data_IF_946806629400
#
_entry.id   IF_946806629400
#
_cell.length_a   1.000
_cell.length_b   1.000
_cell.length_c   1.000
_cell.angle_alpha   90.00
_cell.angle_beta   90.00
_cell.angle_gamma   90.00
#
_symmetry.space_group_name_H-M   'P 1'
#
loop_
_entity.id
_entity.type
_entity.pdbx_description
1 polymer ?
#
# COMPACT_ATOMS: atom_id res chain seq x y z
N UNK A 1 3.38 65.62 -0.80
CA UNK A 1 2.32 65.58 -0.76
C UNK A 1 2.07 63.64 -1.09
N UNK A 2 2.62 62.91 -0.53
CA UNK A 2 3.29 61.65 -0.60
C UNK A 2 2.90 60.60 -1.56
N UNK A 3 3.34 60.15 -2.43
CA UNK A 3 2.62 58.33 -3.32
C UNK A 3 2.79 57.58 -2.51
N UNK A 4 3.53 57.37 -1.09
CA UNK A 4 3.70 56.22 -0.26
C UNK A 4 2.42 55.92 0.29
N UNK A 5 0.98 55.96 -0.14
CA UNK A 5 0.01 55.64 1.01
C UNK A 5 -0.97 54.44 0.26
N UNK A 6 -0.22 54.30 -1.09
CA UNK A 6 -0.76 53.32 -2.38
C UNK A 6 -0.62 51.63 -1.78
N UNK A 7 0.57 51.44 -1.26
CA UNK A 7 1.04 50.24 -0.43
C UNK A 7 0.12 49.72 0.78
N UNK A 8 -0.14 50.89 1.41
CA UNK A 8 -0.58 50.52 2.56
C UNK A 8 -2.52 49.86 2.90
N UNK A 9 -2.89 49.86 1.99
CA UNK A 9 -4.48 49.65 1.97
C UNK A 9 -4.53 48.40 0.95
N UNK A 10 -4.84 47.17 1.55
CA UNK A 10 -5.22 46.11 0.88
C UNK A 10 -5.42 44.86 2.20
N UNK A 11 -6.48 44.37 1.97
CA UNK A 11 -7.42 43.18 2.46
C UNK A 11 -6.44 41.98 2.86
N UNK A 12 -5.25 41.91 1.87
CA UNK A 12 -4.84 40.41 1.52
C UNK A 12 -3.68 40.53 3.20
N UNK A 13 -3.31 41.22 4.27
CA UNK A 13 -3.20 40.53 5.06
C UNK A 13 -3.41 39.71 5.47
N UNK A 14 -4.81 38.99 5.96
CA UNK A 14 -5.36 37.68 6.28
C UNK A 14 -5.53 36.84 5.17
N UNK A 15 -4.57 36.70 4.22
CA UNK A 15 -4.35 35.46 3.24
C UNK A 15 -2.83 35.36 3.21
N UNK A 16 -2.17 36.16 3.66
CA UNK A 16 -0.97 35.60 3.56
C UNK A 16 -0.75 34.63 4.78
N UNK A 17 0.40 34.31 4.05
CA UNK A 17 0.84 32.73 4.64
C UNK A 17 1.50 32.98 5.95
N UNK A 18 1.20 32.65 7.29
CA UNK A 18 1.89 32.90 8.57
C UNK A 18 2.58 31.75 8.61
N UNK A 19 4.04 31.13 8.58
CA UNK A 19 5.19 29.82 9.13
C UNK A 19 5.80 29.95 9.99
N UNK A 20 4.86 30.46 11.23
CA UNK A 20 5.59 30.20 12.24
C UNK A 20 5.06 29.81 13.49
N UNK A 21 4.49 28.80 13.19
CA UNK A 21 4.31 27.36 14.38
C UNK A 21 4.48 26.25 14.59
N UNK A 22 5.51 25.91 13.68
CA UNK A 22 6.32 24.77 13.97
C UNK A 22 7.79 24.72 14.34
N UNK A 23 8.27 25.62 15.59
CA UNK A 23 9.70 25.52 16.07
C UNK A 23 9.22 24.91 17.55
N UNK A 24 9.91 23.63 16.79
CA UNK A 24 10.11 22.79 18.42
C UNK A 24 11.22 23.61 18.94
N UNK A 25 10.85 23.43 20.33
CA UNK A 25 11.88 23.67 21.20
C UNK A 25 13.21 22.96 21.71
N UNK A 26 14.34 23.50 21.88
CA UNK A 26 15.75 22.96 21.69
C UNK A 26 15.76 21.71 22.41
N UNK A 27 14.49 21.70 23.60
CA UNK A 27 14.53 20.62 24.40
C UNK A 27 13.67 19.58 24.10
N UNK A 28 12.74 19.51 22.91
CA UNK A 28 12.46 18.08 22.22
C UNK A 28 13.31 17.58 21.36
N UNK A 29 14.31 18.68 20.86
CA UNK A 29 15.69 17.76 19.76
C UNK A 29 16.27 16.56 20.44
N UNK A 30 16.88 17.29 21.96
CA UNK A 30 17.52 16.17 22.58
C UNK A 30 16.71 15.08 23.30
N UNK A 31 15.52 14.70 22.71
CA UNK A 31 15.03 13.89 23.55
C UNK A 31 14.61 12.06 22.35
N UNK A 32 15.30 12.24 20.99
CA UNK A 32 14.78 12.12 19.91
C UNK A 32 15.94 10.55 20.04
N UNK A 33 16.89 10.57 20.68
CA UNK A 33 17.67 9.29 21.19
C UNK A 33 17.58 8.34 22.20
N UNK A 34 16.98 8.44 23.22
CA UNK A 34 16.72 8.09 24.54
C UNK A 34 15.17 7.54 24.23
N UNK A 35 15.37 6.03 24.40
CA UNK A 35 14.23 5.06 25.34
C UNK A 35 14.83 3.70 26.22
N UNK A 36 14.44 4.44 27.42
CA UNK A 36 15.14 3.23 28.68
C UNK A 36 13.96 2.05 28.19
N UNK A 37 14.85 0.75 28.27
CA UNK A 37 14.12 -0.59 28.31
C UNK A 37 13.75 -0.91 29.41
N UNK A 38 12.54 -1.41 29.59
CA UNK A 38 11.87 -1.91 30.89
C UNK A 38 10.93 -2.84 29.83
N UNK A 39 11.56 -4.33 30.25
CA UNK A 39 10.71 -5.58 29.47
C UNK A 39 9.53 -5.90 29.82
N UNK A 40 9.06 -6.61 28.72
CA UNK A 40 8.16 -7.88 28.77
C UNK A 40 8.10 -9.10 27.76
N UNK A 41 8.14 -10.06 28.20
CA UNK A 41 8.17 -11.21 27.05
C UNK A 41 7.25 -11.31 25.89
N UNK A 42 7.85 -11.73 24.82
CA UNK A 42 6.86 -12.30 23.81
C UNK A 42 7.58 -13.07 22.70
N UNK A 43 7.29 -14.20 22.80
CA UNK A 43 8.21 -15.68 22.13
C UNK A 43 8.05 -15.40 20.55
N UNK A 44 9.60 -15.80 20.15
CA UNK A 44 9.74 -16.14 18.58
C UNK A 44 9.94 -17.06 18.09
N UNK A 45 8.87 -17.59 17.27
CA UNK A 45 9.00 -18.97 16.66
C UNK A 45 9.88 -19.25 15.49
N UNK A 46 11.27 -18.75 15.81
CA UNK A 46 12.60 -18.80 14.96
C UNK A 46 13.65 -18.81 15.30
N UNK A 47 13.65 -19.88 16.61
CA UNK A 47 15.06 -20.40 17.32
C UNK A 47 15.74 -21.62 16.76
N UNK A 48 16.31 -21.58 15.38
CA UNK A 48 16.98 -22.07 14.83
C UNK A 48 18.23 -22.85 15.87
N UNK A 49 17.82 -24.14 16.24
CA UNK A 49 18.63 -25.21 17.25
C UNK A 49 19.90 -24.66 17.06
N UNK A 50 20.25 -24.75 18.47
CA UNK A 50 22.15 -23.70 18.44
C UNK A 50 22.58 -25.33 18.05
N UNK A 51 23.15 -25.30 17.20
CA UNK A 51 24.44 -26.55 16.83
C UNK A 51 25.52 -25.60 17.17
N UNK A 52 26.19 -26.19 18.81
CA UNK A 52 27.30 -26.07 19.28
C UNK A 52 28.53 -25.95 18.29
N UNK A 53 28.46 -25.34 17.40
CA UNK A 53 30.03 -25.53 16.76
C UNK A 53 31.31 -24.43 17.39
N UNK A 54 31.53 -24.67 18.10
CA UNK A 54 32.82 -24.07 18.30
C UNK A 54 33.04 -23.67 17.11
N UNK A 55 33.13 -22.41 16.76
CA UNK A 55 33.95 -21.56 15.36
C UNK A 55 35.35 -21.33 15.82
N UNK A 56 36.09 -22.01 15.78
CA UNK A 56 37.42 -21.25 15.60
C UNK A 56 37.69 -20.04 15.45
N UNK A 57 37.52 -19.14 15.39
CA UNK A 57 38.13 -17.97 14.78
C UNK A 57 39.35 -17.69 14.54
N UNK A 58 39.79 -18.06 13.28
CA UNK A 58 41.22 -17.74 13.34
C UNK A 58 41.75 -16.55 13.61
N UNK A 59 42.44 -15.98 13.90
CA UNK A 59 42.87 -14.70 13.71
C UNK A 59 43.29 -13.85 12.54
N UNK A 60 42.95 -12.80 11.70
CA UNK A 60 43.18 -12.48 10.77
C UNK A 60 44.31 -12.07 10.23
N UNK A 61 45.53 -12.27 11.15
CA UNK A 61 46.89 -12.46 11.51
C UNK A 61 47.44 -13.95 10.80
N UNK A 62 46.57 -14.76 10.79
CA UNK A 62 47.03 -16.07 10.06
C UNK A 62 45.92 -16.23 8.60
N UNK A 63 45.29 -15.37 8.44
CA UNK A 63 44.79 -15.58 6.96
C UNK A 63 45.37 -14.13 6.03
N UNK A 64 46.20 -13.59 6.38
CA UNK A 64 46.95 -12.10 5.63
C UNK A 64 48.37 -11.42 6.10
N UNK A 65 49.25 -11.79 5.92
CA UNK A 65 50.51 -11.29 6.52
C UNK A 65 50.24 -10.24 6.86
N UNK A 66 50.96 -9.51 7.99
CA UNK A 66 50.94 -7.90 8.79
C UNK A 66 51.24 -6.95 7.33
N UNK A 67 52.51 -7.18 7.19
CA UNK A 67 52.32 -6.12 6.14
C UNK A 67 51.50 -5.83 4.61
N UNK A 68 49.95 -7.10 4.30
CA UNK A 68 49.32 -7.23 3.65
C UNK A 68 48.01 -6.57 4.63
N UNK A 69 47.81 -6.83 5.61
CA UNK A 69 47.01 -6.33 6.68
C UNK A 69 47.05 -4.91 6.70
N UNK A 70 48.66 -4.66 6.87
CA UNK A 70 48.53 -3.11 7.43
C UNK A 70 48.81 -1.97 5.90
N UNK A 71 49.05 -2.87 4.41
CA UNK A 71 48.80 -1.71 3.56
C UNK A 71 46.96 -1.99 3.05
N UNK A 72 46.33 -2.85 3.67
CA UNK A 72 44.80 -2.71 3.53
C UNK A 72 44.19 -1.71 4.65
N UNK A 73 44.93 -1.61 6.11
CA UNK A 73 44.14 -0.58 6.86
C UNK A 73 44.72 0.78 6.31
N UNK A 74 46.18 1.13 6.00
CA UNK A 74 46.80 2.07 4.86
C UNK A 74 45.48 2.58 3.95
N UNK A 75 44.92 1.57 2.98
CA UNK A 75 43.88 2.02 2.65
C UNK A 75 42.98 2.42 2.24
N UNK A 76 42.55 1.55 3.85
CA UNK A 76 41.10 2.43 4.35
C UNK A 76 41.45 3.49 5.17
N UNK A 77 42.55 3.94 5.64
CA UNK A 77 42.84 4.96 6.10
C UNK A 77 43.11 6.39 5.70
N UNK A 78 43.32 6.24 4.40
CA UNK A 78 43.34 6.86 3.23
C UNK A 78 44.48 7.89 2.87
N UNK A 79 45.89 7.38 3.88
CA UNK A 79 47.55 7.93 3.76
C UNK A 79 48.01 7.17 3.03
N UNK A 80 48.14 8.15 1.27
CA UNK A 80 49.11 7.07 0.70
C UNK A 80 50.56 7.00 1.35
N UNK A 81 51.31 6.36 0.62
CA UNK A 81 52.49 6.05 1.45
C UNK A 81 53.54 6.58 0.84
N UNK A 82 53.29 7.63 0.19
CA UNK A 82 54.56 8.85 -0.06
C UNK A 82 54.62 10.24 0.44
N UNK A 83 54.80 10.24 1.71
CA UNK A 83 55.19 11.88 2.34
C UNK A 83 56.39 12.25 1.45
N UNK A 84 55.95 13.68 1.19
CA UNK A 84 56.60 14.57 0.57
C UNK A 84 57.03 14.72 -0.78
N UNK A 85 55.71 15.30 -1.69
CA UNK A 85 55.77 16.11 -2.57
C UNK A 85 55.00 17.13 -2.61
N UNK A 86 54.84 18.73 -2.27
CA UNK A 86 54.67 19.64 -2.73
C UNK A 86 53.98 19.35 -4.48
N UNK A 87 52.90 18.44 -4.62
CA UNK A 87 52.47 18.66 -5.75
C UNK A 87 51.30 19.46 -5.19
N UNK A 88 50.53 20.08 -5.69
CA UNK A 88 49.55 20.70 -5.79
C UNK A 88 48.53 19.43 -6.44
N UNK A 89 47.85 18.59 -5.96
CA UNK A 89 47.33 17.54 -6.76
C UNK A 89 46.14 18.34 -6.91
N UNK A 90 45.81 18.71 -8.43
CA UNK A 90 44.57 19.20 -8.84
C UNK A 90 43.98 18.20 -8.61
N UNK A 91 42.89 18.52 -7.52
CA UNK A 91 41.93 17.48 -7.37
C UNK A 91 40.63 17.52 -8.88
N UNK A 92 41.12 16.82 -9.70
CA UNK A 92 40.56 16.58 -10.66
C UNK A 92 39.29 16.16 -10.06
N UNK A 93 38.15 16.65 -11.12
CA UNK A 93 36.84 15.73 -10.51
C UNK A 93 36.80 14.21 -10.32
N UNK A 94 37.76 13.59 -10.84
CA UNK A 94 37.86 11.91 -11.45
C UNK A 94 38.46 11.92 -9.81
N UNK A 95 39.43 12.32 -9.46
CA UNK A 95 39.84 12.43 -8.07
C UNK A 95 39.01 12.33 -6.82
N UNK A 96 38.10 13.51 -7.15
CA UNK A 96 37.44 13.85 -5.98
C UNK A 96 36.07 12.24 -5.68
N UNK A 97 35.53 12.67 -7.07
CA UNK A 97 34.50 11.33 -7.41
C UNK A 97 34.94 9.83 -7.00
N UNK A 98 36.24 9.30 -7.25
CA UNK A 98 37.24 8.18 -6.71
C UNK A 98 36.90 8.08 -5.04
N UNK A 99 37.12 9.11 -4.66
CA UNK A 99 37.74 9.12 -3.12
C UNK A 99 35.85 9.13 -2.65
N UNK A 100 34.58 10.05 -3.39
CA UNK A 100 33.21 9.88 -2.75
C UNK A 100 33.02 8.65 -3.05
N UNK A 101 33.01 8.17 -4.04
CA UNK A 101 32.36 5.91 -3.69
C UNK A 101 33.04 5.26 -3.23
N UNK A 102 34.58 5.61 -2.72
CA UNK A 102 34.85 4.73 -1.64
C UNK A 102 34.71 5.24 -0.59
N UNK A 103 34.20 6.33 -0.10
CA UNK A 103 33.58 6.82 0.79
C UNK A 103 34.58 7.14 2.09
N UNK A 104 35.52 7.88 0.95
CA UNK A 104 36.92 8.24 2.02
C UNK A 104 36.70 10.25 1.78
N UNK A 105 37.32 10.75 2.55
CA UNK A 105 37.11 12.01 2.69
C UNK A 105 37.27 12.94 1.76
N UNK A 106 36.95 13.75 1.41
CA UNK A 106 36.57 14.36 0.14
C UNK A 106 36.51 16.00 -0.19
N UNK A 107 36.72 16.98 -0.05
CA UNK A 107 36.21 18.08 -0.26
C UNK A 107 35.74 18.86 -1.75
N UNK A 108 34.12 18.72 -1.26
CA UNK A 108 33.79 19.76 -2.16
C UNK A 108 33.58 20.94 -2.97
N UNK A 109 34.24 21.81 -1.75
CA UNK A 109 34.27 22.93 -1.74
C UNK A 109 35.75 23.39 -2.57
N UNK A 110 36.46 22.78 -2.87
CA UNK A 110 37.42 22.91 -3.97
C UNK A 110 36.73 23.23 -5.43
N UNK A 111 35.70 22.56 -5.84
CA UNK A 111 34.97 22.90 -7.12
C UNK A 111 34.49 24.26 -7.01
N UNK A 112 34.66 25.55 -7.37
CA UNK A 112 34.13 26.57 -7.21
C UNK A 112 33.37 27.26 -8.28
N UNK A 113 34.00 27.19 -9.46
CA UNK A 113 33.55 27.30 -10.68
C UNK A 113 32.39 26.64 -11.09
N UNK A 114 31.22 27.11 -11.78
CA UNK A 114 29.73 26.53 -12.56
C UNK A 114 30.24 25.51 -13.34
N UNK A 115 31.01 25.81 -13.87
CA UNK A 115 31.64 24.70 -14.86
C UNK A 115 32.52 22.81 -14.14
N UNK A 116 32.56 22.95 -13.32
CA UNK A 116 33.59 22.47 -12.38
C UNK A 116 32.80 22.14 -11.82
N UNK A 117 31.40 22.14 -11.17
CA UNK A 117 30.41 21.98 -10.63
C UNK A 117 29.87 20.67 -11.30
N UNK A 118 29.36 21.42 -12.51
CA UNK A 118 28.71 20.46 -13.40
C UNK A 118 29.32 19.21 -14.07
N UNK A 119 30.40 19.55 -13.75
CA UNK A 119 31.09 18.00 -14.64
C UNK A 119 31.53 17.18 -13.04
N UNK A 120 31.38 17.81 -12.22
CA UNK A 120 31.30 16.93 -11.03
C UNK A 120 29.66 16.70 -10.75
N UNK A 121 29.09 17.01 -11.49
CA UNK A 121 27.00 15.71 -11.19
C UNK A 121 27.41 15.06 -12.39
N UNK A 122 27.99 15.25 -13.60
CA UNK A 122 28.30 14.62 -14.48
C UNK A 122 29.04 13.50 -14.62
N UNK A 123 30.11 13.48 -13.88
CA UNK A 123 30.93 12.70 -13.41
C UNK A 123 30.18 11.56 -11.87
N UNK A 124 29.58 12.12 -11.36
CA UNK A 124 28.62 11.42 -10.22
C UNK A 124 27.81 10.44 -10.65
N UNK A 125 26.66 11.20 -12.47
CA UNK A 125 26.05 10.28 -12.83
C UNK A 125 26.78 9.10 -13.57
N UNK A 126 28.14 9.38 -14.36
CA UNK A 126 28.52 8.78 -15.04
C UNK A 126 28.90 7.30 -14.39
N UNK A 127 28.87 7.29 -12.77
CA UNK A 127 29.83 6.47 -12.13
C UNK A 127 28.50 5.49 -11.71
N UNK A 128 27.64 6.43 -11.79
CA UNK A 128 26.21 5.51 -11.22
C UNK A 128 25.87 5.48 -9.68
N UNK A 129 26.68 6.08 -9.06
CA UNK A 129 26.49 5.58 -7.52
C UNK A 129 25.72 6.78 -6.84
N UNK A 130 24.72 6.13 -6.51
CA UNK A 130 23.06 6.77 -5.92
C UNK A 130 23.76 8.03 -4.53
N UNK A 131 24.40 7.77 -3.78
CA UNK A 131 25.17 8.24 -3.06
C UNK A 131 25.84 9.76 -3.13
N UNK A 132 26.94 9.06 -4.40
CA UNK A 132 27.46 10.19 -4.55
C UNK A 132 26.76 10.53 -4.97
N UNK A 133 26.28 10.88 -6.14
CA UNK A 133 25.17 11.75 -6.92
C UNK A 133 24.66 12.41 -5.69
N UNK A 134 23.83 12.17 -4.78
CA UNK A 134 23.21 12.53 -4.25
C UNK A 134 24.04 13.71 -3.29
N UNK A 135 24.82 13.39 -2.71
CA UNK A 135 25.81 14.10 -2.06
C UNK A 135 26.24 15.58 -2.75
N UNK A 136 26.66 14.96 -4.03
CA UNK A 136 26.97 16.57 -5.09
C UNK A 136 26.07 17.45 -5.01
N UNK A 137 24.23 16.68 -5.68
CA UNK A 137 22.91 17.61 -5.91
C UNK A 137 23.70 18.29 -4.46
N UNK A 138 23.18 17.63 -3.31
CA UNK A 138 23.23 18.39 -1.96
C UNK A 138 24.01 19.71 -1.96
N UNK A 139 25.38 19.34 -2.60
CA UNK A 139 26.27 20.19 -2.40
C UNK A 139 26.01 21.46 -3.54
N UNK A 140 25.55 21.03 -4.72
CA UNK A 140 25.42 22.35 -5.80
C UNK A 140 23.96 23.26 -4.86
N UNK A 141 23.17 22.52 -4.23
CA UNK A 141 21.91 23.33 -3.22
C UNK A 141 22.39 24.40 -2.52
N UNK A 142 23.20 23.85 -1.81
CA UNK A 142 24.27 24.67 -0.25
C UNK A 142 24.84 25.91 -1.26
N UNK A 143 25.29 25.61 -2.60
CA UNK A 143 26.11 26.50 -2.86
C UNK A 143 26.07 27.24 -4.36
N UNK A 144 24.77 27.10 -4.84
CA UNK A 144 24.47 27.65 -5.97
C UNK A 144 23.17 28.34 -5.96
N UNK A 145 22.99 29.56 -6.86
CA UNK A 145 21.34 30.05 -6.65
C UNK A 145 20.25 29.08 -7.62
N UNK A 146 19.20 28.87 -6.55
CA UNK A 146 18.05 27.99 -7.20
C UNK A 146 17.81 27.97 -8.45
N UNK A 147 18.12 29.12 -8.62
CA UNK A 147 17.30 28.84 -10.88
C UNK A 147 18.22 28.25 -11.43
N UNK A 148 19.81 28.20 -11.24
CA UNK A 148 20.85 27.64 -11.48
C UNK A 148 20.88 25.91 -11.38
N UNK A 149 20.18 25.78 -9.84
CA UNK A 149 20.01 24.36 -9.43
C UNK A 149 19.34 23.58 -10.55
N UNK A 150 18.35 24.17 -10.51
CA UNK A 150 16.85 23.76 -11.40
C UNK A 150 17.20 23.49 -12.52
N UNK A 151 18.26 24.10 -13.42
CA UNK A 151 18.17 24.18 -15.09
C UNK A 151 19.26 23.15 -14.57
N UNK A 152 20.03 22.61 -13.85
CA UNK A 152 21.41 22.01 -13.78
C UNK A 152 20.57 20.53 -13.67
N UNK A 153 19.49 20.23 -12.56
CA UNK A 153 18.99 19.39 -12.41
C UNK A 153 17.75 18.49 -13.33
N UNK A 154 17.09 19.77 -14.39
CA UNK A 154 15.96 19.68 -15.48
C UNK A 154 16.68 19.22 -16.39
N UNK A 155 18.36 19.36 -17.08
CA UNK A 155 18.31 18.44 -17.76
C UNK A 155 19.44 17.48 -17.51
N UNK A 156 19.13 16.75 -16.57
CA UNK A 156 19.91 15.50 -15.64
C UNK A 156 18.76 15.20 -14.77
N UNK A 157 17.88 13.50 -15.34
CA UNK A 157 16.82 13.24 -14.97
C UNK A 157 17.32 12.34 -13.65
N UNK A 158 18.38 11.18 -13.92
CA UNK A 158 19.11 10.57 -13.09
C UNK A 158 19.20 11.55 -11.58
N UNK A 159 19.97 12.69 -11.41
CA UNK A 159 20.07 13.45 -10.18
C UNK A 159 19.05 13.70 -9.60
N UNK A 160 18.31 14.74 -10.85
CA UNK A 160 16.58 14.86 -9.96
C UNK A 160 16.13 13.60 -9.14
N UNK A 161 15.99 12.34 -9.87
CA UNK A 161 15.14 11.55 -9.36
C UNK A 161 15.85 11.00 -7.99
N UNK A 162 17.11 11.15 -7.78
CA UNK A 162 17.42 11.22 -6.23
C UNK A 162 17.50 11.91 -5.23
N UNK A 163 17.45 13.54 -6.07
CA UNK A 163 16.95 14.41 -4.81
C UNK A 163 15.22 14.26 -4.56
N UNK A 164 14.27 13.84 -5.71
CA UNK A 164 13.61 14.10 -5.30
C UNK A 164 13.09 12.80 -4.41
N UNK A 165 13.70 11.70 -4.28
CA UNK A 165 13.40 10.27 -3.55
C UNK A 165 14.16 10.90 -2.04
N UNK A 166 15.23 11.59 -1.74
CA UNK A 166 16.03 12.26 -0.51
C UNK A 166 14.45 13.37 0.16
N UNK A 167 13.86 14.14 -0.57
CA UNK A 167 13.30 15.35 0.03
C UNK A 167 11.71 13.97 0.60
N UNK A 168 11.34 13.63 -0.48
CA UNK A 168 9.83 12.51 -0.11
C UNK A 168 10.81 11.83 1.17
N UNK A 169 11.56 10.76 1.29
CA UNK A 169 11.99 10.24 2.27
C UNK A 169 12.04 11.12 4.06
N UNK A 170 12.81 12.59 4.04
CA UNK A 170 13.41 13.23 4.71
C UNK A 170 11.77 13.75 4.98
N UNK A 171 10.75 13.72 4.42
CA UNK A 171 9.16 13.79 4.88
C UNK A 171 9.29 15.97 4.44
N UNK A 172 10.09 16.37 3.23
CA UNK A 172 10.61 17.61 3.19
C UNK A 172 9.38 18.17 1.96
N UNK A 173 8.37 18.16 2.20
CA UNK A 173 7.56 18.24 0.95
C UNK A 173 6.99 19.40 0.65
N UNK A 174 7.52 20.86 1.41
CA UNK A 174 7.58 22.00 1.00
C UNK A 174 8.69 22.19 -0.25
N UNK A 175 9.61 21.86 0.18
CA UNK A 175 11.01 21.89 -1.01
C UNK A 175 10.86 20.86 -1.98
N UNK A 176 9.57 19.93 -1.59
CA UNK A 176 9.46 18.87 -3.16
C UNK A 176 8.44 19.64 -3.56
N UNK A 177 7.52 19.93 -3.29
CA UNK A 177 6.57 21.02 -4.36
C UNK A 177 6.89 22.13 -5.12
N UNK A 178 7.89 22.88 -4.30
CA UNK A 178 8.37 23.41 -4.81
C UNK A 178 9.17 23.56 -6.00
N UNK A 179 9.99 22.36 -6.24
CA UNK A 179 11.22 21.90 -6.78
C UNK A 179 10.27 21.37 -8.17
N UNK A 180 9.30 20.65 -7.54
CA UNK A 180 8.37 20.22 -9.08
C UNK A 180 7.44 21.30 -9.55
N UNK A 181 7.11 22.55 -8.97
CA UNK A 181 6.31 23.22 -9.50
C UNK A 181 7.35 24.19 -10.32
N UNK A 182 8.49 24.32 -9.84
CA UNK A 182 9.48 25.50 -10.76
C UNK A 182 9.78 24.59 -11.97
N UNK A 183 10.12 22.59 -12.16
CA UNK A 183 10.22 22.04 -13.29
C UNK A 183 8.78 22.25 -14.21
N UNK A 184 8.05 22.69 -13.87
CA UNK A 184 6.49 22.64 -14.27
C UNK A 184 5.87 21.18 -14.18
N UNK A 185 5.88 20.46 -13.15
CA UNK A 185 5.43 19.24 -12.86
C UNK A 185 4.25 19.46 -11.93
N UNK A 186 3.41 20.32 -12.17
CA UNK A 186 2.66 21.10 -10.66
C UNK A 186 1.75 19.92 -10.75
N UNK A 187 1.23 18.94 -11.42
CA UNK A 187 0.33 17.68 -11.48
C UNK A 187 0.87 17.07 -10.30
N UNK A 188 2.05 16.24 -10.51
CA UNK A 188 3.07 15.41 -9.42
C UNK A 188 3.21 16.43 -7.89
N UNK A 189 3.38 17.50 -8.23
CA UNK A 189 3.91 18.48 -6.88
C UNK A 189 2.36 18.33 -5.50
N UNK A 190 1.37 18.14 -6.47
CA UNK A 190 0.04 18.16 -6.04
C UNK A 190 0.19 16.57 -5.48
N UNK A 191 0.22 15.81 -5.89
CA UNK A 191 -0.38 14.45 -5.70
C UNK A 191 1.01 13.94 -4.68
N UNK A 192 2.16 14.95 -4.36
CA UNK A 192 2.96 14.57 -3.41
C UNK A 192 2.09 15.31 -2.29
N UNK A 193 1.88 16.48 -1.96
CA UNK A 193 1.34 17.08 -1.58
C UNK A 193 -0.26 16.48 -0.36
N UNK A 194 -0.61 15.75 -1.77
CA UNK A 194 -2.07 14.98 -1.49
C UNK A 194 -1.40 13.73 -0.16
N UNK A 195 -0.71 12.75 -0.86
CA UNK A 195 0.17 12.08 0.08
C UNK A 195 0.48 12.27 1.73
N UNK A 196 1.60 13.58 1.60
CA UNK A 196 1.83 14.02 2.61
C UNK A 196 0.48 14.22 3.95
N UNK A 197 -0.46 15.16 3.43
CA UNK A 197 -1.67 15.97 3.75
C UNK A 197 -2.28 14.40 4.52
N UNK A 198 -2.67 13.40 3.98
CA UNK A 198 -3.26 12.41 4.53
C UNK A 198 -2.89 11.71 5.19
N UNK A 199 -1.35 11.40 5.23
CA UNK A 199 -0.54 10.91 5.85
C UNK A 199 -0.57 11.29 7.38
N UNK A 200 0.42 12.54 7.29
CA UNK A 200 0.19 13.52 8.29
C UNK A 200 -1.26 14.09 9.67
N UNK A 201 -2.05 14.19 8.76
CA UNK A 201 -3.54 14.57 9.41
C UNK A 201 -3.99 13.33 10.34
N UNK A 202 -3.75 12.11 10.09
CA UNK A 202 -4.12 11.42 10.77
C UNK A 202 -5.80 11.06 11.07
N UNK A 203 -6.26 11.36 11.97
CA UNK A 203 -8.01 11.14 12.19
C UNK A 203 -8.39 12.59 12.15
N UNK A 204 -7.79 13.65 11.93
CA UNK A 204 -8.30 15.24 12.05
C UNK A 204 -9.04 15.39 10.32
N UNK A 205 -10.19 14.97 10.16
CA UNK A 205 -10.63 14.94 8.72
C UNK A 205 -11.33 16.52 8.35
N UNK A 206 -11.35 17.25 9.40
CA UNK A 206 -11.60 19.04 8.90
C UNK A 206 -10.28 19.70 8.75
N UNK A 207 -9.21 18.91 9.14
CA UNK A 207 -8.43 19.70 8.83
C UNK A 207 -8.18 18.69 7.44
N UNK A 208 -8.11 17.92 7.44
CA UNK A 208 -8.10 17.10 5.57
C UNK A 208 -8.80 17.74 4.64
N UNK A 209 -9.73 17.75 5.27
CA UNK A 209 -10.77 18.63 4.22
C UNK A 209 -10.38 20.08 3.58
N UNK A 210 -9.79 20.74 4.54
CA UNK A 210 -9.54 22.43 4.31
C UNK A 210 -8.24 22.05 3.48
N UNK A 211 -7.24 21.45 4.03
CA UNK A 211 -6.12 20.74 2.74
C UNK A 211 -6.43 20.49 1.44
N UNK A 212 -7.31 19.17 1.57
CA UNK A 212 -7.40 18.77 0.07
C UNK A 212 -8.82 19.91 -0.39
N UNK A 213 -9.48 20.66 0.02
CA UNK A 213 -10.19 21.45 -0.83
C UNK A 213 -9.50 22.53 -1.26
N UNK A 214 -8.68 23.02 -0.25
CA UNK A 214 -7.44 23.97 -0.90
C UNK A 214 -5.65 23.78 -2.32
N UNK A 215 -6.28 22.10 -1.59
CA UNK A 215 -4.75 21.63 -3.03
C UNK A 215 -5.54 21.51 -4.49
N UNK A 216 -7.05 21.68 -4.47
CA UNK A 216 -7.44 21.13 -5.55
C UNK A 216 -8.05 21.98 -6.09
N UNK A 217 -8.52 23.33 -5.66
CA UNK A 217 -8.89 24.61 -5.81
C UNK A 217 -7.55 25.42 -7.04
N UNK A 218 -6.38 24.82 -5.84
CA UNK A 218 -4.96 25.45 -6.47
C UNK A 218 -4.32 24.69 -7.49
N UNK A 219 -4.19 23.56 -7.66
CA UNK A 219 -3.87 22.77 -8.65
C UNK A 219 -4.47 22.05 -9.26
N UNK A 220 -5.00 21.12 -8.83
CA UNK A 220 -6.17 20.00 -9.52
C UNK A 220 -7.39 20.61 -10.44
N UNK A 221 -7.74 21.56 -10.27
CA UNK A 221 -8.94 22.15 -10.70
C UNK A 221 -8.46 23.08 -12.08
N UNK A 222 -6.92 23.37 -12.07
CA UNK A 222 -6.49 24.71 -13.29
C UNK A 222 -6.85 24.35 -14.54
N UNK A 223 -6.87 25.15 -15.63
CA UNK A 223 -6.63 24.46 -16.61
C UNK A 223 -5.18 23.67 -16.97
N UNK A 224 -5.27 22.72 -17.81
CA UNK A 224 -4.06 21.56 -17.59
C UNK A 224 -4.00 20.74 -16.71
N UNK A 225 -4.59 20.63 -15.72
CA UNK A 225 -4.84 19.74 -14.50
C UNK A 225 -5.25 18.28 -14.66
N UNK A 226 -4.44 17.48 -14.32
CA UNK A 226 -4.93 16.03 -14.28
C UNK A 226 -6.39 15.65 -14.07
N UNK A 227 -7.16 15.23 -15.29
CA UNK A 227 -8.97 15.36 -14.89
C UNK A 227 -8.92 13.75 -13.85
N UNK A 228 -7.78 12.89 -14.29
CA UNK A 228 -8.28 11.81 -13.23
C UNK A 228 -7.51 11.85 -11.79
N UNK A 229 -6.54 12.82 -11.31
CA UNK A 229 -5.86 12.64 -9.94
C UNK A 229 -7.46 13.82 -9.53
N UNK A 230 -7.53 14.52 -10.03
CA UNK A 230 -8.99 15.49 -9.77
C UNK A 230 -10.25 14.72 -9.03
N UNK A 231 -10.17 13.96 -9.68
CA UNK A 231 -11.64 12.95 -9.51
C UNK A 231 -11.31 12.19 -8.36
N UNK A 232 -9.97 11.33 -8.29
CA UNK A 232 -9.95 10.61 -7.21
C UNK A 232 -9.02 11.76 -5.61
N UNK A 233 -9.09 12.36 -5.85
CA UNK A 233 -8.68 13.49 -4.76
C UNK A 233 -10.27 14.16 -4.64
N UNK A 234 -11.72 14.44 -5.40
CA UNK A 234 -12.98 15.11 -5.21
C UNK A 234 -13.59 13.57 -4.36
N UNK A 235 -13.56 12.29 -5.16
CA UNK A 235 -14.20 10.88 -4.44
C UNK A 235 -13.80 10.76 -2.95
N UNK A 236 -12.31 11.25 -3.00
CA UNK A 236 -11.87 11.30 -1.93
C UNK A 236 -12.64 12.15 -0.52
N UNK A 237 -12.84 13.73 -1.02
CA UNK A 237 -13.05 14.41 -0.04
C UNK A 237 -14.65 14.21 0.23
N UNK A 238 -15.68 13.96 -0.77
CA UNK A 238 -16.46 13.48 -0.53
C UNK A 238 -16.77 11.94 0.32
N UNK A 239 -15.73 11.22 0.77
CA UNK A 239 -15.57 10.39 1.59
C UNK A 239 -15.28 10.89 2.92
N UNK A 240 -14.59 11.91 2.93
CA UNK A 240 -14.34 12.40 4.40
C UNK A 240 -15.36 13.41 4.94
N UNK A 241 -16.30 13.70 3.76
CA UNK A 241 -17.30 14.78 4.15
C UNK A 241 -18.62 13.58 4.71
N UNK A 242 -18.71 12.79 4.41
CA UNK A 242 -19.57 11.60 4.91
C UNK A 242 -19.33 11.38 6.32
N UNK A 243 -17.50 10.57 6.27
CA UNK A 243 -17.19 10.57 7.55
C UNK A 243 -17.10 11.68 8.66
N UNK A 244 -17.38 12.92 8.33
CA UNK A 244 -17.67 14.13 9.30
C UNK A 244 -18.82 14.40 9.73
N UNK A 245 -19.83 14.01 8.16
CA UNK A 245 -21.06 13.65 9.01
C UNK A 245 -21.38 12.61 10.19
N UNK A 246 -20.69 11.30 9.61
CA UNK A 246 -21.45 10.17 10.54
C UNK A 246 -20.64 10.34 12.14
N UNK A 247 -19.83 11.74 12.10
CA UNK A 247 -19.08 11.99 13.60
C UNK A 247 -18.64 10.36 14.27
N UNK A 248 -18.55 9.73 13.64
CA UNK A 248 -17.57 8.74 14.36
C UNK A 248 -15.87 8.45 14.27
N UNK A 249 -15.19 8.82 15.51
CA UNK A 249 -13.94 8.85 15.44
C UNK A 249 -13.28 7.19 15.00
N UNK A 250 -13.74 6.30 14.87
CA UNK A 250 -13.27 4.89 14.03
C UNK A 250 -13.04 5.10 13.06
N UNK A 251 -14.13 5.85 12.35
CA UNK A 251 -14.27 6.19 10.77
C UNK A 251 -13.08 7.06 10.32
N UNK A 252 -12.87 8.21 11.30
CA UNK A 252 -11.80 8.91 10.37
C UNK A 252 -11.10 8.37 9.48
N UNK A 253 -10.73 8.97 8.20
CA UNK A 253 -9.81 8.76 7.55
C UNK A 253 -9.61 6.98 6.98
N UNK A 254 -10.73 6.49 7.02
CA UNK A 254 -10.60 5.05 7.16
C UNK A 254 -11.18 4.92 5.16
N UNK A 255 -11.21 4.14 5.22
CA UNK A 255 -11.59 3.49 3.38
C UNK A 255 -12.76 3.21 3.03
N UNK A 256 -13.58 3.49 2.27
CA UNK A 256 -14.51 3.73 2.16
C UNK A 256 -15.81 1.96 2.38
N UNK A 257 -14.12 0.91 2.00
CA UNK A 257 -14.49 -0.38 2.48
C UNK A 257 -15.28 -0.77 3.83
N UNK A 258 -13.87 0.11 4.80
CA UNK A 258 -14.14 -0.03 5.96
C UNK A 258 -15.43 0.45 6.69
N UNK A 259 -15.91 1.69 5.92
CA UNK A 259 -17.24 2.52 6.49
C UNK A 259 -18.36 1.79 5.80
N UNK A 260 -18.37 1.15 4.34
CA UNK A 260 -18.98 0.20 4.11
C UNK A 260 -19.16 -0.81 5.35
N UNK A 261 -18.35 -1.51 5.66
CA UNK A 261 -18.22 -2.66 6.71
C UNK A 261 -18.97 -2.06 7.95
N UNK A 262 -18.48 -0.93 8.82
CA UNK A 262 -19.26 -0.42 9.70
C UNK A 262 -20.71 -0.26 9.67
N UNK A 263 -21.07 0.37 8.47
CA UNK A 263 -22.64 0.58 8.33
C UNK A 263 -23.06 -0.81 8.00
N UNK A 264 -22.92 -2.17 7.14
CA UNK A 264 -23.64 -3.41 7.38
C UNK A 264 -23.68 -4.02 9.24
N UNK A 265 -22.42 -3.53 9.51
CA UNK A 265 -22.12 -4.21 10.96
C UNK A 265 -23.48 -3.05 12.07
N UNK A 266 -23.89 -2.20 11.76
CA UNK A 266 -24.65 -1.35 12.78
C UNK A 266 -25.82 -0.43 11.78
N UNK A 267 -25.81 -0.38 10.86
CA UNK A 267 -26.87 -0.05 9.78
C UNK A 267 -27.58 -0.66 9.05
N UNK A 268 -27.50 -2.07 8.56
CA UNK A 268 -28.20 -2.92 8.12
C UNK A 268 -29.70 -2.29 7.98
N UNK A 269 -30.37 -2.40 8.31
CA UNK A 269 -31.80 -2.21 8.32
C UNK A 269 -32.47 -1.02 7.74
N UNK A 270 -31.52 0.12 7.99
CA UNK A 270 -31.79 1.16 7.32
C UNK A 270 -32.04 1.10 5.89
N UNK A 271 -33.01 1.76 5.38
CA UNK A 271 -33.83 2.41 3.62
C UNK A 271 -32.30 2.83 3.18
N UNK A 272 -32.62 2.56 1.70
CA UNK A 272 -32.13 3.76 0.83
C UNK A 272 -32.25 4.86 1.25
N UNK A 273 -31.47 6.09 0.89
CA UNK A 273 -32.09 7.54 1.51
C UNK A 273 -31.21 7.77 2.86
N UNK A 274 -31.32 6.69 4.11
CA UNK A 274 -30.50 6.97 5.63
C UNK A 274 -29.20 7.02 4.75
N UNK A 275 -28.15 8.22 5.22
CA UNK A 275 -26.61 8.43 5.05
C UNK A 275 -25.91 7.42 5.18
N UNK A 276 -26.23 6.52 6.56
CA UNK A 276 -26.05 5.43 7.08
C UNK A 276 -26.07 4.11 6.32
N UNK A 277 -26.80 3.99 6.07
CA UNK A 277 -27.32 3.03 4.79
C UNK A 277 -26.00 2.20 4.34
N UNK A 278 -25.92 1.02 4.43
CA UNK A 278 -24.57 0.42 3.90
C UNK A 278 -25.44 0.80 1.78
N UNK A 279 -26.02 0.69 1.57
CA UNK A 279 -26.63 1.02 0.30
C UNK A 279 -26.20 2.54 0.06
N UNK A 280 -26.32 3.15 0.79
CA UNK A 280 -26.23 4.75 0.31
C UNK A 280 -24.76 5.22 0.16
N UNK A 281 -23.98 4.62 0.90
CA UNK A 281 -22.51 4.67 1.40
C UNK A 281 -21.96 3.81 -0.54
N UNK A 282 -22.70 2.87 -0.56
CA UNK A 282 -22.03 1.95 -1.67
C UNK A 282 -22.37 3.51 -3.14
N UNK A 283 -23.06 3.38 -3.18
CA UNK A 283 -24.09 4.25 -4.45
C UNK A 283 -23.22 5.63 -4.54
N UNK A 284 -22.78 6.49 -3.07
CA UNK A 284 -22.28 7.44 -3.40
C UNK A 284 -20.52 7.02 -3.53
N UNK A 285 -20.11 6.13 -3.34
CA UNK A 285 -18.43 5.75 -3.58
C UNK A 285 -18.66 4.89 -4.16
N UNK A 286 -19.45 4.64 -5.29
CA UNK A 286 -19.57 3.84 -6.46
C UNK A 286 -18.47 2.63 -6.17
N UNK A 287 -18.71 1.87 -4.98
CA UNK A 287 -18.58 0.42 -4.52
C UNK A 287 -18.81 -0.64 -5.49
N UNK A 288 -18.10 -1.05 -6.43
CA UNK A 288 -18.62 -2.44 -7.15
C UNK A 288 -19.25 -3.31 -6.81
N UNK A 289 -19.77 -3.71 -7.53
CA UNK A 289 -21.16 -4.75 -6.47
C UNK A 289 -20.28 -5.87 -6.27
N UNK A 290 -19.38 -6.31 -7.09
CA UNK A 290 -18.39 -7.65 -5.93
C UNK A 290 -17.37 -7.23 -4.51
N UNK A 291 -16.82 -5.85 -4.72
CA UNK A 291 -16.68 -5.77 -3.10
C UNK A 291 -17.81 -5.07 -1.81
N UNK A 292 -19.16 -5.13 -2.69
CA UNK A 292 -20.37 -5.15 -1.92
C UNK A 292 -20.75 -6.21 -1.32
N UNK A 293 -20.82 -7.65 -2.19
CA UNK A 293 -20.91 -8.31 -1.93
C UNK A 293 -19.67 -9.12 -0.57
N UNK A 294 -19.08 -9.35 -1.59
CA UNK A 294 -17.75 -9.37 -0.32
C UNK A 294 -17.49 -8.99 1.15
N UNK A 295 -18.41 -7.57 1.27
CA UNK A 295 -18.18 -6.89 2.12
C UNK A 295 -19.22 -7.40 3.44
N UNK A 296 -19.83 -7.47 2.55
CA UNK A 296 -21.62 -8.42 3.38
C UNK A 296 -21.05 -9.52 3.86
N UNK A 297 -20.89 -10.42 3.35
CA UNK A 297 -21.17 -11.68 3.13
C UNK A 297 -19.59 -11.60 4.20
N UNK A 298 -18.56 -11.12 4.86
CA UNK A 298 -17.19 -11.09 5.61
C UNK A 298 -18.24 -10.59 6.64
N UNK A 299 -18.86 -9.54 6.74
CA UNK A 299 -19.18 -8.54 7.88
C UNK A 299 -20.30 -9.67 8.81
N UNK A 300 -21.54 -9.92 7.84
CA UNK A 300 -22.67 -10.77 8.31
C UNK A 300 -22.13 -12.33 8.53
N UNK A 301 -21.75 -13.01 8.16
CA UNK A 301 -21.26 -14.22 8.49
C UNK A 301 -19.99 -14.02 9.74
N UNK A 302 -19.67 -13.21 9.99
CA UNK A 302 -18.45 -13.36 10.84
C UNK A 302 -19.48 -12.75 12.42
N UNK A 303 -20.29 -12.37 12.23
CA UNK A 303 -21.38 -11.75 13.16
C UNK A 303 -22.40 -12.96 13.53
N UNK A 304 -22.47 -14.34 12.63
CA UNK A 304 -23.39 -15.11 12.44
C UNK A 304 -24.93 -15.19 12.29
N UNK A 305 -24.69 -13.94 11.41
CA UNK A 305 -26.09 -13.26 10.38
C UNK A 305 -26.43 -14.32 9.85
N UNK A 306 -26.46 -15.41 9.80
CA UNK A 306 -26.87 -16.22 8.43
C UNK A 306 -27.32 -16.26 7.51
N UNK A 307 -28.89 -15.58 8.47
CA UNK A 307 -30.34 -15.48 7.68
C UNK A 307 -30.08 -14.16 6.46
N UNK A 308 -28.69 -12.86 6.85
CA UNK A 308 -28.72 -12.07 6.05
C UNK A 308 -27.99 -12.77 5.20
N UNK A 309 -27.12 -13.43 4.95
CA UNK A 309 -26.79 -13.69 3.83
C UNK A 309 -27.47 -14.63 3.00
N UNK A 310 -27.83 -15.61 3.68
CA UNK A 310 -28.85 -16.26 2.98
C UNK A 310 -29.63 -15.60 1.89
N UNK A 311 -30.26 -14.53 2.41
CA UNK A 311 -31.04 -13.89 1.82
C UNK A 311 -30.52 -12.95 1.13
N UNK A 312 -29.59 -12.41 0.79
CA UNK A 312 -28.34 -12.03 -0.11
C UNK A 312 -28.13 -12.52 -1.33
N UNK A 313 -27.11 -13.61 -0.65
CA UNK A 313 -26.88 -14.46 -1.76
C UNK A 313 -28.08 -15.56 -2.47
N UNK A 314 -29.01 -15.45 -2.08
CA UNK A 314 -30.04 -15.98 -2.81
C UNK A 314 -31.94 -15.34 -3.12
N UNK A 315 -31.97 -15.51 -4.26
CA UNK A 315 -33.35 -15.42 -4.71
C UNK A 315 -34.15 -16.69 -4.93
N UNK A 316 -35.16 -16.33 -4.60
CA UNK A 316 -36.41 -17.00 -4.65
C UNK A 316 -37.38 -16.72 -6.56
N UNK A 317 -37.43 -17.35 -7.31
CA UNK A 317 -37.93 -17.51 -8.22
C UNK A 317 -39.57 -17.56 -7.64
N UNK A 318 -40.27 -17.01 -8.90
CA UNK A 318 -41.77 -17.15 -8.70
C UNK A 318 -42.33 -18.37 -9.13
N UNK A 319 -41.47 -19.29 -8.72
CA UNK A 319 -41.74 -20.96 -8.81
C UNK A 319 -41.38 -21.46 -6.98
N UNK A 320 -40.96 -20.31 -6.67
CA UNK A 320 -40.22 -20.75 -5.14
C UNK A 320 -39.25 -21.44 -4.97
N UNK A 321 -38.17 -21.34 -6.64
CA UNK A 321 -36.87 -22.47 -7.02
C UNK A 321 -35.81 -21.25 -5.79
N UNK A 322 -34.82 -21.64 -5.17
CA UNK A 322 -33.82 -20.64 -4.94
C UNK A 322 -32.52 -20.79 -5.61
N UNK A 323 -32.01 -19.75 -6.33
CA UNK A 323 -30.62 -19.34 -7.12
C UNK A 323 -29.90 -18.44 -6.73
N UNK A 324 -28.56 -18.98 -6.63
CA UNK A 324 -27.35 -18.11 -6.10
C UNK A 324 -27.43 -16.76 -7.11
N UNK A 325 -27.60 -15.49 -6.23
CA UNK A 325 -27.48 -14.64 -6.55
C UNK A 325 -26.28 -13.90 -6.19
N UNK A 326 -25.13 -13.67 -7.06
CA UNK A 326 -23.88 -13.21 -6.46
C UNK A 326 -22.83 -12.56 -7.44
N UNK A 327 -22.01 -11.45 -7.84
CA UNK A 327 -21.24 -11.00 -8.17
C UNK A 327 -19.36 -11.55 -7.98
N UNK A 328 -19.39 -12.19 -6.69
CA UNK A 328 -18.28 -12.80 -6.30
C UNK A 328 -18.44 -14.47 -7.33
N UNK A 329 -17.15 -14.67 -8.27
CA UNK A 329 -16.56 -16.01 -8.77
C UNK A 329 -17.43 -17.32 -7.85
N UNK A 330 -18.00 -18.08 -8.31
CA UNK A 330 -18.41 -19.45 -7.33
C UNK A 330 -17.31 -19.83 -6.76
N UNK A 331 -16.37 -20.04 -7.12
CA UNK A 331 -15.48 -20.99 -6.58
C UNK A 331 -14.54 -19.84 -5.08
N UNK A 332 -14.62 -18.94 -5.53
CA UNK A 332 -14.00 -17.98 -4.60
C UNK A 332 -15.32 -17.71 -3.39
N UNK A 333 -16.55 -17.61 -3.94
CA UNK A 333 -17.31 -17.44 -2.83
C UNK A 333 -17.30 -18.71 -2.11
N UNK A 334 -17.43 -20.27 -2.89
CA UNK A 334 -17.44 -21.53 -2.11
C UNK A 334 -16.19 -21.35 -1.03
N UNK A 335 -15.22 -21.15 -1.85
CA UNK A 335 -13.99 -21.51 -0.36
C UNK A 335 -14.40 -20.57 0.73
N UNK A 336 -15.00 -18.99 0.46
CA UNK A 336 -14.75 -18.03 1.53
C UNK A 336 -16.04 -18.52 2.74
N UNK A 337 -17.28 -19.07 1.79
CA UNK A 337 -18.01 -19.59 2.49
C UNK A 337 -18.01 -20.96 3.35
N UNK A 338 -16.81 -21.38 3.00
CA UNK A 338 -16.12 -22.66 3.81
C UNK A 338 -15.36 -22.29 4.67
N UNK A 339 -14.45 -21.23 4.64
CA UNK A 339 -13.93 -20.66 5.87
C UNK A 339 -14.49 -19.84 6.83
N UNK A 340 -15.89 -19.69 6.32
CA UNK A 340 -16.33 -19.13 7.49
C UNK A 340 -17.57 -19.79 7.65
N UNK A 341 -17.74 -21.08 8.27
CA UNK A 341 -18.28 -22.48 8.39
C UNK A 341 -19.78 -22.34 7.42
N UNK A 342 -19.84 -21.86 6.71
CA UNK A 342 -21.40 -22.03 6.03
C UNK A 342 -22.18 -23.20 6.33
N UNK A 343 -23.56 -22.94 5.86
CA UNK A 343 -23.69 -24.33 6.70
C UNK A 343 -24.16 -24.83 5.30
N UNK A 344 -23.89 -26.35 5.04
CA UNK A 344 -23.77 -27.31 4.11
C UNK A 344 -25.15 -27.14 3.33
N UNK A 345 -26.39 -26.64 3.36
CA UNK A 345 -27.52 -26.28 2.50
C UNK A 345 -27.29 -25.02 1.67
N UNK A 346 -26.30 -24.42 2.07
CA UNK A 346 -26.00 -22.67 1.88
C UNK A 346 -24.98 -23.15 0.49
N UNK A 347 -24.05 -23.87 1.19
CA UNK A 347 -22.90 -24.43 0.24
C UNK A 347 -23.68 -25.38 -0.64
N UNK A 348 -24.53 -26.58 -1.06
CA UNK A 348 -24.98 -26.68 -1.66
C UNK A 348 -25.95 -25.72 -2.74
N UNK A 349 -26.56 -25.33 -2.69
CA UNK A 349 -27.20 -23.96 -3.31
C UNK A 349 -26.00 -23.62 -4.09
N UNK A 350 -25.13 -22.96 -4.06
CA UNK A 350 -23.93 -22.56 -4.49
C UNK A 350 -23.26 -24.09 -5.52
N UNK A 351 -23.06 -24.94 -4.97
CA UNK A 351 -22.37 -25.92 -6.08
C UNK A 351 -23.61 -25.88 -7.14
N UNK A 352 -24.88 -26.26 -6.06
CA UNK A 352 -25.52 -26.67 -7.67
C UNK A 352 -25.66 -25.77 -8.59
N UNK A 353 -25.42 -24.29 -9.06
CA UNK A 353 -25.50 -23.73 -9.46
C UNK A 353 -24.38 -23.45 -10.75
N UNK A 354 -23.46 -24.16 -10.59
CA UNK A 354 -21.95 -24.91 -11.62
C UNK A 354 -23.27 -25.89 -12.64
N UNK A 355 -22.49 -25.19 -14.10
CA UNK A 355 -23.24 -25.96 -14.91
C UNK A 355 -22.42 -27.28 -15.54
N UNK A 356 -20.97 -27.06 -15.43
CA UNK A 356 -20.46 -28.61 -15.59
C UNK A 356 -20.86 -29.40 -14.68
N UNK A 357 -21.10 -30.64 -14.98
CA UNK A 357 -20.95 -31.62 -13.95
C UNK A 357 -19.93 -32.19 -13.67
N UNK A 358 -18.62 -31.98 -13.85
CA UNK A 358 -17.51 -32.17 -13.61
C UNK A 358 -16.86 -31.33 -12.42
N UNK A 359 -16.98 -29.75 -12.72
CA UNK A 359 -16.78 -29.06 -11.48
C UNK A 359 -17.75 -29.31 -10.88
N UNK A 360 -19.04 -29.25 -10.70
CA UNK A 360 -20.12 -29.74 -9.72
C UNK A 360 -19.42 -30.52 -8.66
N UNK A 361 -19.04 -31.88 -9.19
CA UNK A 361 -18.70 -32.89 -8.69
C UNK A 361 -17.39 -32.55 -8.08
N UNK A 362 -16.46 -32.23 -8.73
CA UNK A 362 -14.76 -31.83 -8.17
C UNK A 362 -14.90 -30.78 -6.62
N UNK A 363 -15.92 -30.14 -6.78
CA UNK A 363 -16.31 -29.40 -5.15
C UNK A 363 -17.11 -29.58 -4.54
N UNK A 364 -18.35 -30.29 -4.72
CA UNK A 364 -19.12 -30.77 -3.98
C UNK A 364 -18.04 -31.96 -3.38
N UNK A 365 -17.16 -33.03 -3.83
CA UNK A 365 -16.22 -33.57 -3.05
C UNK A 365 -15.55 -32.58 -2.21
N UNK A 366 -14.93 -31.72 -2.68
CA UNK A 366 -13.97 -30.75 -2.39
C UNK A 366 -14.56 -30.16 -1.05
N UNK A 367 -15.76 -29.92 -0.93
CA UNK A 367 -16.19 -29.04 0.33
C UNK A 367 -17.47 -30.52 1.21
N UNK A 368 -17.09 -31.63 1.04
CA UNK A 368 -17.81 -32.80 1.14
C UNK A 368 -19.36 -32.43 1.56
N UNK A 369 -19.79 -32.18 0.19
CA UNK A 369 -21.35 -31.65 -0.01
C UNK A 369 -22.10 -32.98 -0.45
N UNK A 370 -21.99 -33.92 0.51
CA UNK A 370 -22.43 -35.61 0.17
C UNK A 370 -23.69 -35.87 -1.11
N UNK A 371 -25.03 -34.78 -0.51
CA UNK A 371 -26.30 -34.58 -1.32
C UNK A 371 -26.04 -34.27 -2.63
N UNK A 372 -24.90 -33.54 -3.20
CA UNK A 372 -24.66 -32.61 -4.30
C UNK A 372 -24.57 -33.99 -5.92
N UNK A 373 -22.81 -34.44 -4.69
CA UNK A 373 -22.63 -35.83 -5.26
C UNK A 373 -23.04 -36.60 -6.17
N UNK A 374 -24.32 -37.06 -5.22
CA UNK A 374 -25.21 -38.37 -5.35
C UNK A 374 -26.60 -38.19 -6.39
N UNK A 375 -26.69 -36.71 -6.10
CA UNK A 375 -27.82 -36.58 -7.05
C UNK A 375 -26.53 -36.17 -8.60
N UNK A 376 -25.82 -35.55 -8.49
CA UNK A 376 -25.15 -35.48 -9.71
C UNK A 376 -24.68 -37.09 -10.51
N UNK A 377 -24.07 -37.89 -10.05
CA UNK A 377 -23.70 -39.07 -10.27
C UNK A 377 -25.08 -39.94 -11.05
N UNK A 378 -26.15 -39.54 -9.99
CA UNK A 378 -27.65 -39.97 -10.68
C UNK A 378 -28.05 -39.65 -11.67
N UNK A 379 -27.93 -38.08 -11.99
CA UNK A 379 -27.86 -37.21 -12.91
C UNK A 379 -27.56 -37.72 -14.26
N UNK A 380 -26.17 -37.59 -13.81
CA UNK A 380 -25.19 -38.30 -14.97
C UNK A 380 -25.61 -39.64 -15.65
N UNK A 381 -26.00 -40.61 -14.40
CA UNK A 381 -26.83 -41.89 -14.79
C UNK A 381 -25.52 -43.03 -14.78
N UNK A 382 -24.40 -42.57 -13.93
CA UNK A 382 -23.34 -43.04 -14.00
C UNK A 382 -23.44 -44.24 -12.39
N UNK A 383 -24.31 -45.49 -12.58
CA UNK A 383 -23.78 -46.69 -11.48
C UNK A 383 -22.60 -46.87 -10.54
N UNK A 384 -21.67 -46.88 -11.80
CA UNK A 384 -20.07 -46.97 -11.09
C UNK A 384 -19.84 -46.44 -10.39
N UNK A 385 -19.67 -45.23 -10.55
CA UNK A 385 -19.09 -43.98 -10.16
C UNK A 385 -19.94 -44.16 -8.76
N UNK A 386 -20.97 -44.07 -9.00
CA UNK A 386 -22.59 -43.84 -7.20
C UNK A 386 -21.70 -44.85 -6.12
N UNK A 387 -21.75 -46.17 -7.22
CA UNK A 387 -21.39 -47.57 -6.25
C UNK A 387 -20.27 -47.17 -5.53
N UNK A 388 -19.14 -46.56 -6.33
CA UNK A 388 -17.38 -46.62 -5.79
C UNK A 388 -17.54 -45.30 -4.44
N UNK A 389 -18.57 -44.61 -5.12
CA UNK A 389 -18.85 -43.12 -3.86
C UNK A 389 -19.61 -43.66 -2.44
N UNK A 390 -20.63 -44.25 -2.78
CA UNK A 390 -21.23 -45.11 -1.39
C UNK A 390 -20.63 -45.93 -0.58
N UNK A 391 -19.45 -46.35 -1.21
CA UNK A 391 -18.14 -46.87 -0.25
C UNK A 391 -17.49 -46.22 0.69
N UNK A 392 -17.83 -44.99 -0.06
CA UNK A 392 -16.44 -43.85 0.79
C UNK A 392 -17.11 -43.50 1.89
N UNK A 393 -18.82 -43.49 1.96
CA UNK A 393 -19.73 -43.11 2.97
C UNK A 393 -19.61 -44.15 4.44
N UNK A 394 -19.95 -43.16 5.49
CA UNK A 394 -19.88 -44.21 6.51
C UNK A 394 -21.19 -45.37 6.67
N UNK A 395 -21.34 -46.21 7.19
CA UNK A 395 -22.09 -47.49 6.61
C UNK A 395 -23.35 -46.57 7.92
N UNK A 396 -24.73 -46.78 7.21
CA UNK A 396 -25.70 -46.32 7.98
C UNK A 396 -25.85 -45.12 8.40
N UNK A 397 -24.96 -44.27 7.59
CA UNK A 397 -25.54 -42.43 7.64
C UNK A 397 -26.44 -42.25 6.87
N UNK A 398 -27.39 -41.12 7.13
CA UNK A 398 -28.57 -40.36 6.25
C UNK A 398 -27.69 -40.54 4.35
N UNK A 399 -26.92 -40.19 4.46
CA UNK A 399 -26.23 -39.58 2.95
C UNK A 399 -25.72 -41.29 2.26
N UNK A 400 -25.61 -42.00 3.43
CA UNK A 400 -25.43 -43.61 3.07
C UNK A 400 -26.76 -44.41 1.85
N UNK A 401 -27.59 -43.74 3.12
CA UNK A 401 -29.41 -44.32 3.15
C UNK A 401 -29.91 -43.51 1.43
N UNK A 402 -29.41 -41.97 1.63
CA UNK A 402 -29.45 -41.95 0.27
C UNK A 402 -28.78 -41.89 -0.97
N UNK A 403 -27.97 -42.60 -1.10
CA UNK A 403 -26.68 -43.02 -1.71
C UNK A 403 -27.53 -44.83 -2.12
N UNK A 404 -27.72 -45.56 -1.44
CA UNK A 404 -28.34 -47.04 -1.23
C UNK A 404 -29.95 -46.96 -1.95
N UNK A 405 -30.61 -45.63 -1.56
CA UNK A 405 -31.98 -45.15 -1.83
C UNK A 405 -31.96 -45.58 -3.75
N UNK A 406 -31.01 -43.66 -3.63
CA UNK A 406 -30.88 -43.49 -5.72
C UNK A 406 -30.20 -44.49 -5.81
N UNK A 407 -29.77 -45.47 -6.19
CA UNK A 407 -28.90 -46.62 -6.60
C UNK A 407 -30.34 -47.74 -7.00
N UNK A 408 -31.58 -47.68 -5.55
CA UNK A 408 -32.38 -48.60 -6.27
C UNK A 408 -33.59 -47.83 -7.12
N UNK A 409 -33.45 -46.63 -7.15
CA UNK A 409 -34.59 -45.60 -8.07
C UNK A 409 -34.64 -46.60 -9.63
N UNK A 410 -35.89 -46.87 -9.59
CA UNK A 410 -36.39 -47.92 -10.83
C UNK A 410 -36.87 -46.28 -11.86
N UNK A 411 -36.39 -44.91 -11.59
CA UNK A 411 -36.53 -44.02 -12.65
C UNK A 411 -35.67 -43.98 -13.30
N UNK A 412 -34.48 -44.01 -12.70
CA UNK A 412 -33.23 -43.76 -13.39
C UNK A 412 -32.73 -44.50 -14.42
N UNK A 413 -32.58 -44.80 -15.83
CA UNK A 413 -32.07 -45.44 -16.78
C UNK A 413 -30.38 -45.70 -16.32
N UNK A 414 -30.20 -46.15 -15.62
CA UNK A 414 -28.34 -46.24 -15.41
C UNK A 414 -27.49 -46.68 -16.71
N UNK A 415 -26.78 -45.97 -16.78
CA UNK A 415 -25.37 -46.33 -18.10
C UNK A 415 -24.50 -47.13 -17.18
N UNK A 416 -24.39 -48.07 -17.65
CA UNK A 416 -23.49 -49.50 -17.08
C UNK A 416 -21.98 -49.28 -17.30
#
# INVERSE_FOLDING_TARGET
>A
MDEDDYWNSSETKSQAFSFDDDVLSPQEILAIGQKPSHGQKVDNIFASTSVSTAKNLLPISSLVSPKVLDLILLAQSGKDPTKEVKVSCEQTVAVTLKRLVLGRNCSLHLHRSLKSKTELLDGAIAIGDGNAILTVVLFLIQTLNKKLVYELLSSRTIALNHYISFLQNEGKITELTDLLTMLGRSPEAAMYQFQHCVKSQGSNVDGLLRKLNNLMANYLNQPGGDTHQAKMVADYVKLLEWQKFANKQELNNKSALYCLAYCCAQHWSETAGNMMSPMTICQRQQIPPIQYDWTVLNVHAKSEKWDVVETLFTKKDWLGRITVSSHIPIETLLARLSELQASKRLMAICVNKITSAEDRLRLAQMYKIETVVIETLAKQKDRIALTNYKMTLSPQSEVFILAENTLRDPSIKWKN
#
